data_IF_028557115016
#
_entry.id   IF_028557115016
#
_cell.length_a   1.000
_cell.length_b   1.000
_cell.length_c   1.000
_cell.angle_alpha   90.00
_cell.angle_beta   90.00
_cell.angle_gamma   90.00
#
_symmetry.space_group_name_H-M   'P 1'
#
loop_
_entity.id
_entity.type
_entity.pdbx_description
1 polymer ?
#
# COMPACT_ATOMS: atom_id res chain seq x y z
N UNK A 1 2.67 12.13 -13.71
CA UNK A 1 1.01 13.49 -13.07
C UNK A 1 1.53 13.32 -12.02
N UNK A 2 1.69 14.86 -11.34
CA UNK A 2 2.17 15.14 -9.62
C UNK A 2 0.53 16.24 -9.91
N UNK A 3 -0.21 15.11 -8.70
CA UNK A 3 -0.98 16.19 -8.07
C UNK A 3 0.05 17.30 -6.81
N UNK A 4 -0.93 18.40 -6.46
CA UNK A 4 -0.39 19.18 -5.37
C UNK A 4 -1.30 19.42 -4.80
N UNK A 5 -1.56 18.80 -3.13
CA UNK A 5 -2.32 19.25 -2.22
C UNK A 5 -2.03 20.36 -1.39
N UNK A 6 -2.63 21.56 -1.42
CA UNK A 6 -1.59 22.83 -0.69
C UNK A 6 -2.75 23.46 0.00
N UNK A 7 -2.51 24.37 0.45
CA UNK A 7 -3.15 25.45 1.48
C UNK A 7 -3.28 26.73 0.73
N UNK A 8 -4.49 27.56 0.48
CA UNK A 8 -4.11 29.28 0.10
C UNK A 8 -3.06 30.04 1.20
N UNK A 9 -3.69 29.86 2.45
CA UNK A 9 -3.16 29.98 3.46
C UNK A 9 -1.42 29.40 3.44
N UNK A 10 -0.24 30.29 3.80
CA UNK A 10 0.84 29.22 3.49
C UNK A 10 1.33 28.31 5.00
N UNK A 11 1.32 27.30 4.75
CA UNK A 11 1.96 26.25 5.60
C UNK A 11 2.69 26.06 5.70
N UNK A 12 3.50 25.45 7.29
CA UNK A 12 4.86 25.31 7.40
C UNK A 12 5.62 24.44 6.26
N UNK A 13 6.82 25.21 5.83
CA UNK A 13 7.67 24.05 4.36
C UNK A 13 7.84 22.76 5.02
N UNK A 14 7.75 22.00 6.09
CA UNK A 14 8.05 20.99 6.94
C UNK A 14 7.19 20.51 7.47
N UNK A 15 6.52 18.69 7.31
CA UNK A 15 5.76 17.98 7.97
C UNK A 15 6.35 17.58 8.66
N UNK A 16 6.08 16.88 9.52
CA UNK A 16 6.15 15.71 10.95
C UNK A 16 5.18 14.42 10.30
N UNK A 17 5.65 13.38 10.77
CA UNK A 17 4.26 11.65 10.75
C UNK A 17 4.27 12.19 12.49
N UNK A 18 2.77 12.55 12.64
CA UNK A 18 2.32 12.58 13.79
C UNK A 18 1.40 10.76 14.59
N UNK A 19 1.45 10.19 13.55
CA UNK A 19 1.33 8.55 13.86
C UNK A 19 1.67 7.52 12.75
N UNK A 20 1.81 6.18 12.77
CA UNK A 20 2.18 5.45 11.85
C UNK A 20 1.77 3.96 12.25
N UNK A 21 1.37 2.95 11.63
CA UNK A 21 1.65 1.58 11.67
C UNK A 21 2.20 0.96 10.49
N UNK A 22 2.07 -0.48 10.40
CA UNK A 22 2.38 -1.31 9.74
C UNK A 22 2.01 -1.18 8.29
N UNK A 23 0.69 -0.27 7.88
CA UNK A 23 0.04 0.00 6.80
C UNK A 23 -0.44 0.97 6.70
N UNK A 24 -0.30 2.14 7.80
CA UNK A 24 -0.82 3.48 7.50
C UNK A 24 0.63 4.67 7.62
N UNK A 25 0.09 6.09 7.55
CA UNK A 25 1.51 7.12 7.99
C UNK A 25 0.54 8.48 7.93
N UNK A 26 0.34 8.65 9.06
CA UNK A 26 -0.35 10.27 9.30
C UNK A 26 0.78 11.44 9.04
N UNK A 27 0.71 12.14 7.58
CA UNK A 27 1.63 13.64 7.72
C UNK A 27 0.92 14.51 8.21
N UNK A 28 1.32 15.52 9.08
CA UNK A 28 0.99 16.46 9.65
C UNK A 28 1.98 18.18 8.76
N UNK A 29 1.45 18.91 8.46
CA UNK A 29 1.98 20.21 8.11
C UNK A 29 0.39 21.54 9.17
N UNK A 30 1.49 22.61 9.89
CA UNK A 30 0.72 23.65 10.90
C UNK A 30 1.71 24.41 10.32
N UNK A 31 0.44 25.82 10.52
CA UNK A 31 1.00 27.23 10.59
C UNK A 31 0.00 27.99 11.72
N UNK A 32 0.61 27.81 13.06
CA UNK A 32 0.65 28.43 13.82
C UNK A 32 -0.44 27.36 14.98
N UNK A 33 -1.08 27.48 15.60
CA UNK A 33 -1.65 26.73 16.86
C UNK A 33 -3.09 26.12 16.26
N UNK A 34 -3.87 26.73 14.95
CA UNK A 34 -4.98 26.73 14.48
C UNK A 34 -5.02 26.29 13.33
N UNK A 35 -4.04 26.63 12.37
CA UNK A 35 -3.90 25.78 10.19
C UNK A 35 -3.46 25.03 11.03
N UNK A 36 -4.29 23.79 10.37
CA UNK A 36 -3.53 22.30 9.50
C UNK A 36 -3.89 22.02 8.33
N UNK A 37 -3.11 21.21 7.84
CA UNK A 37 -3.56 20.35 6.92
C UNK A 37 -2.58 18.85 7.19
N UNK A 38 -3.67 17.69 7.09
CA UNK A 38 -3.28 16.22 7.27
C UNK A 38 -3.47 15.32 6.40
N UNK A 39 -2.62 14.41 6.25
CA UNK A 39 -3.11 13.21 4.96
C UNK A 39 -2.83 12.03 5.74
N UNK A 40 -3.48 10.78 5.81
CA UNK A 40 -3.19 9.07 6.04
C UNK A 40 -2.57 8.46 4.87
N UNK A 41 -1.24 8.18 4.97
CA UNK A 41 -1.27 7.42 3.10
C UNK A 41 -1.46 6.42 4.02
N UNK A 42 -2.48 5.56 3.36
CA UNK A 42 -2.76 4.01 3.34
C UNK A 42 -2.59 2.86 2.58
N UNK A 43 -1.74 1.79 3.21
CA UNK A 43 -1.55 1.53 1.51
C UNK A 43 -2.60 0.29 0.92
N UNK A 44 -2.30 0.45 -0.08
CA UNK A 44 -3.21 0.08 -0.97
C UNK A 44 -4.78 1.21 -1.20
N UNK A 45 -4.83 1.78 -0.69
CA UNK A 45 -6.22 3.22 -0.57
C UNK A 45 -6.09 3.55 -1.89
N UNK A 46 -7.49 3.56 -2.69
CA UNK A 46 -7.42 4.44 -4.41
C UNK A 46 -7.45 5.51 -3.93
N UNK A 47 -7.80 5.84 -2.86
CA UNK A 47 -7.65 7.71 -2.46
C UNK A 47 -6.56 8.48 -1.81
N UNK A 48 -6.17 9.31 -2.13
CA UNK A 48 -5.42 10.27 -1.59
C UNK A 48 -6.42 10.98 -0.39
N UNK A 49 -6.15 11.10 0.55
CA UNK A 49 -6.63 12.02 1.75
C UNK A 49 -6.55 12.60 2.60
N UNK A 50 -6.83 13.88 2.72
CA UNK A 50 -6.12 15.12 3.34
C UNK A 50 -7.39 15.74 4.10
N UNK A 51 -7.38 15.75 5.26
CA UNK A 51 -7.96 16.76 6.27
C UNK A 51 -7.29 18.03 6.44
N UNK A 52 -8.26 18.71 6.71
CA UNK A 52 -7.95 20.34 7.05
C UNK A 52 -8.69 21.15 8.13
N UNK A 53 -8.19 21.71 8.73
CA UNK A 53 -8.53 22.47 10.03
C UNK A 53 -8.15 24.10 9.90
N UNK A 54 -9.41 24.96 9.60
CA UNK A 54 -8.94 26.32 9.63
C UNK A 54 -7.95 26.55 8.16
N UNK A 55 -7.67 25.82 7.41
CA UNK A 55 -6.90 25.90 5.99
C UNK A 55 -7.89 25.42 4.89
N UNK A 56 -7.45 26.51 3.85
CA UNK A 56 -8.40 26.39 2.60
C UNK A 56 -8.13 25.31 1.46
N UNK A 57 -8.41 24.30 1.28
CA UNK A 57 -7.95 23.84 0.37
C UNK A 57 -7.17 23.71 -1.33
N UNK A 58 -6.04 23.87 -1.53
CA UNK A 58 -5.38 23.50 -3.21
C UNK A 58 -5.58 22.75 -3.57
N UNK A 59 -5.77 22.17 -4.79
CA UNK A 59 -5.43 21.36 -5.09
C UNK A 59 -4.97 21.69 -6.48
N UNK A 60 -3.63 21.25 -7.21
CA UNK A 60 -3.28 21.70 -8.33
C UNK A 60 -2.67 20.85 -9.33
N UNK A 61 -2.22 20.40 -10.40
CA UNK A 61 -1.83 20.12 -11.34
C UNK A 61 -1.35 20.47 -12.70
N UNK A 62 -0.31 20.48 -13.10
CA UNK A 62 0.62 20.36 -14.19
C UNK A 62 -0.32 20.28 -15.25
N UNK A 63 -1.36 20.10 -15.30
CA UNK A 63 -2.08 19.60 -16.94
C UNK A 63 -3.08 20.28 -17.22
N UNK A 64 -3.81 20.27 -18.53
CA UNK A 64 -4.78 21.07 -18.78
C UNK A 64 -5.97 19.92 -19.04
N UNK A 65 -7.28 20.15 -18.39
CA UNK A 65 -8.49 19.34 -18.36
C UNK A 65 -9.41 19.90 -19.54
N UNK A 66 -9.40 18.70 -20.25
CA UNK A 66 -10.29 18.29 -21.44
C UNK A 66 -11.82 17.79 -21.29
N UNK A 67 -12.00 17.95 -20.02
CA UNK A 67 -13.54 17.39 -19.15
C UNK A 67 -13.93 17.84 -17.88
N UNK A 68 -14.83 18.12 -17.45
CA UNK A 68 -15.19 19.10 -15.90
C UNK A 68 -16.34 18.33 -15.71
N UNK A 69 -16.37 17.55 -14.94
CA UNK A 69 -17.78 17.37 -14.48
C UNK A 69 -17.98 17.67 -12.97
N UNK A 70 -19.37 18.21 -12.97
CA UNK A 70 -19.46 18.36 -11.36
C UNK A 70 -21.05 17.89 -10.59
N UNK A 71 -21.15 17.00 -9.94
CA UNK A 71 -22.41 16.38 -9.53
C UNK A 71 -22.69 15.67 -10.48
N UNK A 72 -22.13 15.44 -11.39
CA UNK A 72 -23.00 14.39 -13.18
C UNK A 72 -23.12 15.56 -14.14
N UNK A 73 -23.25 17.02 -13.85
CA UNK A 73 -23.22 17.98 -14.90
C UNK A 73 -21.85 18.41 -15.17
N UNK A 74 -21.91 18.84 -16.94
CA UNK A 74 -20.59 19.13 -17.62
C UNK A 74 -20.51 20.65 -17.13
N UNK A 75 -19.52 21.32 -17.06
CA UNK A 75 -19.12 22.17 -16.50
C UNK A 75 -17.80 22.67 -17.17
N UNK A 76 -17.49 23.73 -17.60
CA UNK A 76 -16.10 24.62 -17.91
C UNK A 76 -15.35 24.83 -16.52
N UNK A 77 -13.87 25.24 -16.71
CA UNK A 77 -13.21 25.20 -15.80
C UNK A 77 -12.68 27.11 -16.16
N UNK A 78 -13.94 27.97 -15.45
CA UNK A 78 -13.49 28.92 -16.29
C UNK A 78 -13.30 29.96 -14.81
N UNK A 79 -13.37 29.46 -13.25
CA UNK A 79 -13.41 30.26 -12.65
C UNK A 79 -14.62 30.69 -11.55
N UNK A 80 -16.12 30.13 -12.12
CA UNK A 80 -16.85 29.96 -11.42
C UNK A 80 -16.77 29.35 -10.17
N UNK A 81 -17.54 29.84 -9.16
CA UNK A 81 -17.57 29.25 -8.26
C UNK A 81 -18.98 28.59 -7.76
N UNK A 82 -18.86 27.02 -7.67
CA UNK A 82 -20.00 26.05 -7.80
C UNK A 82 -20.17 25.27 -6.91
N UNK A 83 -21.20 25.21 -6.13
CA UNK A 83 -21.90 23.60 -4.92
C UNK A 83 -21.62 22.53 -5.47
N UNK A 84 -20.28 21.77 -4.88
CA UNK A 84 -20.18 20.46 -5.31
C UNK A 84 -19.91 19.73 -3.98
N UNK A 85 -20.32 17.95 -4.27
CA UNK A 85 -19.60 17.17 -3.48
C UNK A 85 -19.14 16.28 -4.32
N UNK A 86 -18.88 16.46 -5.42
CA UNK A 86 -18.11 15.08 -6.21
C UNK A 86 -17.71 16.10 -7.45
N UNK A 87 -16.10 15.92 -7.75
CA UNK A 87 -16.07 16.62 -9.33
C UNK A 87 -14.85 15.57 -9.89
N UNK A 88 -15.75 15.31 -11.09
CA UNK A 88 -14.32 14.33 -12.05
C UNK A 88 -13.99 15.42 -13.34
N UNK A 89 -12.32 14.83 -13.50
CA UNK A 89 -11.34 15.46 -14.57
C UNK A 89 -11.07 14.78 -15.59
N UNK A 90 -11.32 14.73 -16.74
CA UNK A 90 -10.57 14.01 -17.37
C UNK A 90 -9.47 14.64 -18.03
N UNK A 91 -8.67 14.02 -18.40
CA UNK A 91 -7.34 14.95 -18.69
C UNK A 91 -6.94 14.08 -20.20
N UNK A 92 -6.51 14.68 -21.35
CA UNK A 92 -6.19 13.98 -22.61
C UNK A 92 -5.21 13.89 -22.83
N UNK A 93 -3.84 14.60 -21.97
CA UNK A 93 -2.63 14.70 -22.28
C UNK A 93 -2.07 12.75 -21.75
N UNK A 94 -3.18 13.07 -20.71
CA UNK A 94 -2.25 11.34 -20.17
C UNK A 94 -3.34 10.45 -20.32
N UNK A 95 -5.02 10.71 -20.55
CA UNK A 95 -5.66 9.52 -20.95
C UNK A 95 -6.11 8.94 -19.63
N UNK A 96 -6.75 9.72 -18.48
CA UNK A 96 -6.47 9.68 -16.89
C UNK A 96 -7.83 10.37 -16.53
N UNK A 97 -8.42 9.70 -15.46
CA UNK A 97 -9.46 10.50 -15.57
C UNK A 97 -9.33 10.22 -13.95
N UNK A 98 -9.38 11.62 -12.94
CA UNK A 98 -9.76 11.52 -11.56
C UNK A 98 -10.81 12.65 -10.86
N UNK A 99 -11.01 11.29 -9.69
CA UNK A 99 -12.55 12.19 -9.19
C UNK A 99 -11.95 12.70 -7.52
N UNK A 100 -12.49 13.71 -7.22
CA UNK A 100 -12.63 14.27 -6.42
C UNK A 100 -13.59 14.49 -5.44
N UNK A 101 -13.47 14.12 -4.02
CA UNK A 101 -14.66 14.30 -3.10
C UNK A 101 -14.21 15.08 -2.02
N UNK A 102 -15.30 16.18 -1.91
CA UNK A 102 -15.89 16.92 -0.53
C UNK A 102 -16.65 16.91 0.39
N UNK A 103 -16.87 17.46 1.04
CA UNK A 103 -18.29 17.72 1.94
C UNK A 103 -19.27 17.89 1.52
N UNK A 104 -20.80 17.14 1.91
CA UNK A 104 -21.77 17.91 1.08
C UNK A 104 -21.77 19.89 0.74
N UNK A 105 -22.38 20.27 -0.25
CA UNK A 105 -22.46 21.67 -0.54
C UNK A 105 -20.96 22.40 -0.70
N UNK A 106 -19.87 21.69 -0.58
CA UNK A 106 -18.95 22.21 -0.39
C UNK A 106 -18.52 23.40 -2.08
N UNK A 107 -18.08 25.02 -1.87
CA UNK A 107 -18.22 25.68 -2.98
C UNK A 107 -16.78 25.81 -3.37
N UNK A 108 -16.73 25.28 -4.86
CA UNK A 108 -15.44 25.04 -5.97
C UNK A 108 -15.29 26.03 -6.39
N UNK A 109 -14.16 26.32 -6.74
CA UNK A 109 -13.80 27.03 -7.90
C UNK A 109 -12.65 26.28 -8.82
N UNK A 110 -13.04 26.25 -10.08
CA UNK A 110 -11.91 25.33 -11.11
C UNK A 110 -11.61 26.87 -11.99
N UNK A 111 -10.02 26.95 -12.01
CA UNK A 111 -9.24 27.89 -13.22
C UNK A 111 -8.74 26.98 -13.33
N UNK A 112 -8.09 26.89 -14.76
CA UNK A 112 -7.33 26.71 -16.11
C UNK A 112 -6.50 27.85 -16.43
N UNK A 113 -5.19 28.14 -16.23
CA UNK A 113 -4.60 28.65 -17.28
C UNK A 113 -2.85 27.96 -17.78
N UNK A 114 -2.97 28.17 -19.04
CA UNK A 114 -1.97 27.44 -19.35
C UNK A 114 -2.05 25.77 -19.73
N UNK A 115 -1.13 25.31 -18.95
CA UNK A 115 -0.93 23.82 -19.00
C UNK A 115 -1.60 23.57 -17.46
N UNK A 116 -1.65 24.44 -16.62
CA UNK A 116 -1.75 24.33 -15.07
C UNK A 116 -3.56 24.45 -14.45
N UNK A 117 -3.90 23.32 -14.08
CA UNK A 117 -5.65 23.78 -13.34
C UNK A 117 -5.45 23.72 -11.94
N UNK A 118 -6.31 24.72 -11.18
CA UNK A 118 -6.33 24.54 -9.97
C UNK A 118 -7.48 24.61 -9.79
N UNK A 119 -8.15 24.02 -8.45
CA UNK A 119 -8.90 23.30 -7.91
C UNK A 119 -9.12 24.21 -6.07
N UNK A 120 -9.50 25.23 -5.81
CA UNK A 120 -9.71 25.72 -4.49
C UNK A 120 -11.73 25.69 -3.71
N UNK A 121 -11.09 25.10 -2.73
CA UNK A 121 -12.27 25.73 -1.96
C UNK A 121 -12.93 26.90 -1.50
N UNK A 122 -13.74 27.64 -2.35
CA UNK A 122 -14.23 29.08 -2.33
C UNK A 122 -14.72 29.54 -1.12
N UNK A 123 -13.89 29.43 -0.28
CA UNK A 123 -14.41 29.77 1.25
C UNK A 123 -13.37 30.38 2.46
N UNK A 124 -13.70 31.80 2.96
CA UNK A 124 -12.74 32.24 3.74
C UNK A 124 -12.05 31.62 5.19
N UNK A 125 -12.62 30.53 5.00
CA UNK A 125 -12.31 29.46 5.75
C UNK A 125 -12.49 27.52 5.89
N UNK A 126 -11.54 26.65 5.67
CA UNK A 126 -12.78 25.20 5.63
C UNK A 126 -11.80 24.30 6.63
N UNK A 127 -12.84 23.22 7.36
CA UNK A 127 -12.45 22.54 8.27
C UNK A 127 -13.25 21.22 7.86
N UNK A 128 -12.50 19.97 7.17
CA UNK A 128 -12.98 19.32 6.97
C UNK A 128 -12.03 18.04 5.93
N UNK A 129 -12.47 17.34 5.55
CA UNK A 129 -11.51 16.40 4.33
C UNK A 129 -12.20 16.26 3.13
N UNK A 130 -11.11 16.23 2.21
CA UNK A 130 -11.08 16.27 0.91
C UNK A 130 -10.78 15.05 0.09
N UNK A 131 -10.66 14.46 -0.77
CA UNK A 131 -9.84 13.02 -1.35
C UNK A 131 -9.96 12.84 -2.23
N UNK A 132 -9.31 12.43 -3.60
CA UNK A 132 -9.18 12.18 -4.82
C UNK A 132 -8.76 10.83 -5.08
N UNK A 133 -9.21 10.45 -5.78
CA UNK A 133 -8.91 8.75 -6.44
C UNK A 133 -9.34 8.73 -7.77
N UNK A 134 -7.61 8.15 -8.75
CA UNK A 134 -8.22 7.70 -9.83
C UNK A 134 -9.46 6.80 -10.62
N UNK A 135 -10.01 7.67 -11.50
CA UNK A 135 -10.84 6.67 -11.53
C UNK A 135 -10.98 6.02 -13.47
N UNK A 136 -10.06 6.46 -13.55
CA UNK A 136 -9.97 5.56 -15.03
C UNK A 136 -8.54 6.42 -15.08
N UNK A 137 -7.73 5.17 -16.17
CA UNK A 137 -6.36 5.19 -16.48
C UNK A 137 -6.38 5.52 -17.77
N UNK A 138 -7.32 4.97 -18.70
CA UNK A 138 -7.22 4.23 -19.75
C UNK A 138 -8.71 4.91 -20.40
N UNK A 139 -8.88 6.48 -20.68
CA UNK A 139 -10.13 6.85 -20.93
C UNK A 139 -10.19 7.37 -22.39
N UNK A 140 -9.45 6.93 -23.52
CA UNK A 140 -9.22 7.35 -24.42
C UNK A 140 -8.35 6.08 -25.38
N UNK A 141 -7.47 4.89 -24.76
CA UNK A 141 -7.33 3.83 -25.16
C UNK A 141 -5.79 4.25 -25.41
N UNK A 142 -5.53 5.58 -25.13
CA UNK A 142 -3.88 6.20 -25.91
C UNK A 142 -2.24 5.99 -24.25
N UNK A 143 -2.82 5.24 -23.43
CA UNK A 143 -2.21 5.20 -22.07
C UNK A 143 -1.37 3.57 -22.14
N UNK A 144 -0.42 3.38 -21.67
CA UNK A 144 0.76 2.47 -21.97
C UNK A 144 -0.13 1.82 -21.20
N UNK A 145 -0.57 1.80 -20.07
CA UNK A 145 -1.32 0.87 -18.90
C UNK A 145 -2.51 0.81 -19.11
N UNK A 146 -3.48 0.65 -20.24
CA UNK A 146 -4.27 0.06 -20.97
C UNK A 146 -4.27 -1.28 -20.83
N UNK A 147 -5.64 -1.88 -20.70
CA UNK A 147 -5.22 -2.71 -20.78
C UNK A 147 -5.15 -3.63 -22.16
N UNK A 148 -6.01 -3.03 -22.80
CA UNK A 148 -5.54 -3.03 -24.57
C UNK A 148 -5.29 -1.81 -25.03
N UNK A 149 -3.85 -1.49 -25.80
CA UNK A 149 -3.54 -0.47 -26.53
C UNK A 149 -5.09 0.20 -27.87
N UNK A 150 -5.27 1.42 -27.67
CA UNK A 150 -6.11 1.50 -28.38
C UNK A 150 -7.46 1.52 -27.96
N UNK A 151 -7.85 0.41 -26.95
CA UNK A 151 -8.96 0.41 -26.29
C UNK A 151 -9.08 1.42 -25.28
N UNK A 152 -10.45 2.11 -25.30
CA UNK A 152 -10.58 2.92 -23.85
C UNK A 152 -11.30 1.66 -23.00
N UNK A 153 -11.36 2.23 -21.64
CA UNK A 153 -11.74 1.23 -20.18
C UNK A 153 -13.30 2.15 -20.46
N UNK A 154 -14.02 1.53 -21.03
CA UNK A 154 -15.47 1.89 -20.70
C UNK A 154 -16.71 1.36 -19.89
N UNK A 155 -15.88 0.18 -19.61
CA UNK A 155 -16.64 -0.82 -18.41
C UNK A 155 -16.43 -0.08 -16.72
N UNK A 156 -16.72 0.75 -16.13
CA UNK A 156 -15.78 1.59 -15.24
C UNK A 156 -17.17 1.61 -14.46
N UNK A 157 -18.03 1.35 -14.33
CA UNK A 157 -19.45 1.15 -13.54
C UNK A 157 -19.37 1.00 -12.25
N UNK A 158 -19.22 0.02 -12.46
CA UNK A 158 -18.99 -0.92 -10.73
C UNK A 158 -17.73 -0.01 -10.25
N UNK A 159 -16.94 -0.52 -10.86
CA UNK A 159 -15.79 0.58 -10.06
C UNK A 159 -15.56 1.94 -9.47
N UNK A 160 -16.53 2.52 -10.36
CA UNK A 160 -16.76 4.14 -10.13
C UNK A 160 -17.62 4.05 -8.71
N UNK A 161 -18.75 3.46 -8.64
CA UNK A 161 -19.60 3.02 -7.83
C UNK A 161 -18.67 2.68 -6.66
N UNK A 162 -18.17 1.54 -6.62
CA UNK A 162 -17.13 1.38 -6.01
C UNK A 162 -16.37 2.41 -4.90
N UNK A 163 -15.67 3.50 -5.77
CA UNK A 163 -15.04 4.87 -5.80
C UNK A 163 -16.06 5.82 -4.58
N UNK A 164 -17.32 5.67 -5.25
CA UNK A 164 -18.26 6.71 -4.68
C UNK A 164 -18.99 6.03 -3.01
N UNK A 165 -19.11 4.89 -3.19
CA UNK A 165 -19.17 4.29 -1.63
C UNK A 165 -17.86 4.53 -0.65
N UNK A 166 -16.84 4.12 -1.48
CA UNK A 166 -15.51 3.91 -0.19
C UNK A 166 -15.16 5.55 0.09
N UNK A 167 -15.49 6.31 -0.43
CA UNK A 167 -15.02 7.90 -0.30
C UNK A 167 -15.68 8.32 0.50
N UNK A 168 -17.14 7.53 1.56
CA UNK A 168 -17.04 8.12 2.68
C UNK A 168 -16.62 7.49 3.59
N UNK A 169 -15.52 6.42 4.11
CA UNK A 169 -14.73 6.10 4.80
C UNK A 169 -13.62 6.23 4.57
N UNK A 170 -12.68 6.89 6.08
CA UNK A 170 -11.78 7.10 5.63
C UNK A 170 -10.59 6.02 6.78
N UNK A 171 -10.03 5.55 6.72
CA UNK A 171 -9.29 4.77 7.21
C UNK A 171 -8.16 5.92 7.87
N UNK A 172 -7.99 5.37 9.03
CA UNK A 172 -6.94 6.16 10.39
C UNK A 172 -6.63 5.22 10.53
N UNK A 173 -6.13 3.73 10.50
CA UNK A 173 -5.18 2.81 11.02
C UNK A 173 -5.33 1.62 10.49
N UNK A 174 -4.62 0.43 11.05
CA UNK A 174 -4.40 -0.97 10.93
C UNK A 174 -4.42 -1.49 11.91
N UNK A 175 -4.82 -2.65 12.18
CA UNK A 175 -4.37 -3.79 12.79
C UNK A 175 -3.86 -5.50 12.44
N UNK A 176 -2.61 -5.30 12.60
CA UNK A 176 -2.14 -6.51 11.83
C UNK A 176 -2.48 -8.08 13.39
N UNK A 177 -2.79 -8.68 12.75
CA UNK A 177 -3.23 -10.06 13.49
C UNK A 177 -2.25 -11.61 13.28
N UNK A 178 -1.73 -12.02 13.85
CA UNK A 178 -1.46 -13.69 13.43
C UNK A 178 -2.04 -14.57 14.43
N UNK A 179 -2.48 -15.93 13.74
CA UNK A 179 -2.99 -16.80 14.88
C UNK A 179 -2.58 -17.84 13.80
N UNK A 180 -1.53 -18.47 14.17
CA UNK A 180 -1.26 -20.28 14.00
C UNK A 180 -2.85 -21.33 13.93
N UNK A 181 -2.94 -21.59 12.89
CA UNK A 181 -4.10 -22.23 12.30
C UNK A 181 -3.95 -23.89 11.51
N UNK A 182 -3.40 -25.12 12.17
CA UNK A 182 -3.04 -26.24 11.41
C UNK A 182 -1.91 -26.05 10.81
N UNK A 183 -2.29 -26.48 9.40
CA UNK A 183 -1.55 -26.02 8.10
C UNK A 183 -0.95 -25.05 7.83
N UNK A 184 -1.59 -23.31 8.37
CA UNK A 184 -1.50 -22.54 7.78
C UNK A 184 -1.33 -21.49 8.79
N UNK A 185 -0.48 -19.90 8.48
CA UNK A 185 -0.75 -18.94 9.32
C UNK A 185 -1.73 -18.04 8.87
N UNK A 186 -3.20 -17.89 9.87
CA UNK A 186 -4.23 -17.25 9.70
C UNK A 186 -3.51 -15.83 9.94
N UNK A 187 -3.47 -14.53 8.92
CA UNK A 187 -3.23 -13.14 8.98
C UNK A 187 -4.48 -12.25 8.54
N UNK A 188 -4.66 -11.45 9.69
CA UNK A 188 -6.01 -10.61 9.29
C UNK A 188 -5.33 -9.11 9.64
N UNK A 189 -6.51 -8.40 9.14
CA UNK A 189 -5.41 -6.89 8.80
C UNK A 189 -6.88 -6.38 8.80
N UNK A 190 -7.39 -5.64 10.31
CA UNK A 190 -8.46 -4.80 10.91
C UNK A 190 -8.16 -3.13 10.19
N UNK A 191 -8.57 -2.59 9.77
CA UNK A 191 -8.76 -1.43 9.00
C UNK A 191 -9.70 -0.42 9.97
N UNK A 192 -9.41 0.46 11.20
CA UNK A 192 -9.73 1.08 11.78
C UNK A 192 -10.60 2.37 10.84
N UNK A 193 -11.50 2.72 10.44
CA UNK A 193 -11.91 3.59 9.90
C UNK A 193 -13.18 4.51 10.22
N UNK A 194 -13.59 5.69 9.47
CA UNK A 194 -14.37 6.84 10.64
C UNK A 194 -15.24 7.40 9.00
N UNK A 195 -16.13 7.83 9.30
CA UNK A 195 -16.61 8.58 8.30
C UNK A 195 -16.04 9.82 8.21
N UNK A 196 -15.54 9.85 6.72
CA UNK A 196 -14.90 11.30 6.28
C UNK A 196 -15.87 12.31 5.87
N UNK A 197 -17.22 12.23 6.38
CA UNK A 197 -17.87 13.73 6.52
C UNK A 197 -19.25 12.87 7.39
N UNK A 198 -18.96 13.38 8.75
CA UNK A 198 -20.09 13.17 9.49
C UNK A 198 -21.37 13.33 9.92
N UNK A 199 -21.33 13.79 9.14
CA UNK A 199 -23.21 14.35 9.10
C UNK A 199 -23.53 13.91 7.72
N UNK A 200 -22.21 12.97 6.56
CA UNK A 200 -23.40 12.64 5.28
C UNK A 200 -24.04 11.18 5.80
N UNK A 201 -25.19 11.22 4.66
CA UNK A 201 -26.37 10.03 5.04
C UNK A 201 -25.35 8.60 4.02
N UNK A 202 -24.37 9.14 3.81
CA UNK A 202 -23.91 7.86 2.83
C UNK A 202 -23.47 6.97 3.84
N UNK A 203 -23.37 6.04 3.67
CA UNK A 203 -23.35 4.62 4.62
C UNK A 203 -22.44 3.78 3.25
N UNK A 204 -20.99 3.84 3.38
CA UNK A 204 -19.57 3.26 2.59
C UNK A 204 -19.14 1.77 3.12
N UNK A 205 -18.54 1.18 2.02
CA UNK A 205 -17.88 0.14 2.57
C UNK A 205 -16.54 0.73 2.81
N UNK A 206 -15.85 0.19 3.39
CA UNK A 206 -14.56 0.04 2.79
C UNK A 206 -13.49 -0.70 1.44
N UNK A 207 -13.11 0.19 1.23
CA UNK A 207 -12.78 0.58 -0.46
C UNK A 207 -11.20 0.15 -0.93
N UNK A 208 -10.43 -0.79 -0.74
CA UNK A 208 -8.89 -1.10 -1.19
C UNK A 208 -8.70 -1.90 -2.33
N UNK A 209 -6.98 -1.78 -2.84
CA UNK A 209 -6.72 -2.21 -3.61
C UNK A 209 -5.89 -3.35 -3.28
N UNK A 210 -6.35 -5.01 -3.61
CA UNK A 210 -5.39 -5.71 -2.88
C UNK A 210 -4.34 -6.44 -4.18
N UNK A 211 -2.80 -6.42 -3.79
CA UNK A 211 -2.10 -7.02 -4.87
C UNK A 211 -2.15 -8.56 -5.25
N UNK A 212 -1.75 -8.35 -6.28
CA UNK A 212 -1.88 -10.37 -6.96
C UNK A 212 -1.62 -11.16 -5.97
N UNK A 213 -0.59 -10.83 -5.33
CA UNK A 213 -0.65 -12.35 -4.20
C UNK A 213 -1.62 -11.99 -2.96
N UNK A 214 -2.33 -11.16 -2.98
CA UNK A 214 -3.11 -11.49 -1.70
C UNK A 214 -4.59 -11.44 -2.21
N UNK A 215 -5.09 -12.00 -3.54
CA UNK A 215 -6.13 -12.00 -4.01
C UNK A 215 -6.29 -13.51 -4.15
N UNK A 216 -5.30 -14.14 -3.73
CA UNK A 216 -5.83 -15.86 -4.14
C UNK A 216 -5.65 -16.48 -2.96
N UNK A 217 -5.11 -15.28 -1.38
CA UNK A 217 -5.08 -15.69 -0.35
C UNK A 217 -6.45 -15.72 0.66
N UNK A 218 -7.26 -14.55 0.47
CA UNK A 218 -7.73 -14.46 1.05
C UNK A 218 -9.40 -15.34 1.19
N UNK A 219 -9.10 -15.77 2.30
CA UNK A 219 -10.30 -16.71 2.87
C UNK A 219 -11.65 -16.42 2.99
N UNK A 220 -12.92 -17.38 2.72
CA UNK A 220 -13.93 -17.18 2.51
C UNK A 220 -14.66 -17.28 3.88
N UNK A 221 -13.87 -17.28 5.45
CA UNK A 221 -14.43 -17.57 6.67
C UNK A 221 -15.72 -16.15 6.99
N UNK A 222 -16.07 -16.97 8.19
CA UNK A 222 -17.33 -16.44 8.28
C UNK A 222 -16.60 -14.55 9.02
N UNK A 223 -17.47 -13.45 9.08
CA UNK A 223 -17.19 -12.29 9.44
C UNK A 223 -16.00 -11.40 8.30
N UNK A 224 -15.17 -12.40 7.17
CA UNK A 224 -14.28 -11.61 6.53
C UNK A 224 -14.63 -11.25 5.13
N UNK A 225 -15.56 -11.29 4.88
CA UNK A 225 -16.49 -10.53 3.54
C UNK A 225 -15.47 -9.43 2.71
N UNK A 226 -15.05 -10.31 1.77
CA UNK A 226 -14.53 -9.30 0.01
C UNK A 226 -15.66 -9.33 -0.26
N UNK A 227 -15.54 -8.41 -1.43
CA UNK A 227 -16.55 -9.00 -2.81
C UNK A 227 -15.79 -8.25 -3.86
N UNK A 228 -14.79 -8.66 -4.76
CA UNK A 228 -14.11 -8.25 -5.84
C UNK A 228 -15.23 -6.81 -6.65
N UNK A 229 -14.43 -6.34 -7.16
CA UNK A 229 -14.87 -5.08 -8.13
C UNK A 229 -14.67 -5.97 -9.55
N UNK A 230 -15.03 -6.09 -10.48
CA UNK A 230 -14.47 -6.66 -12.12
C UNK A 230 -13.71 -5.78 -12.71
N UNK A 231 -14.19 -4.82 -12.77
CA UNK A 231 -13.28 -3.76 -13.43
C UNK A 231 -12.73 -2.83 -12.79
N UNK A 232 -11.80 -1.78 -13.49
CA UNK A 232 -11.15 -0.58 -12.82
C UNK A 232 -10.20 -0.99 -11.72
N UNK A 233 -8.98 -1.91 -11.79
CA UNK A 233 -8.39 -1.72 -10.78
C UNK A 233 -6.77 -0.56 -11.51
N UNK A 234 -5.70 -0.41 -10.88
CA UNK A 234 -4.67 0.04 -11.64
C UNK A 234 -3.23 -1.16 -11.33
N UNK A 235 -2.59 -1.02 -12.36
CA UNK A 235 -1.54 -1.29 -12.73
C UNK A 235 -0.35 -0.43 -11.94
N UNK A 236 0.64 -1.42 -11.36
CA UNK A 236 2.14 -0.52 -10.98
C UNK A 236 2.90 -1.71 -10.91
N UNK A 237 4.47 -1.22 -10.11
CA UNK A 237 5.45 -2.07 -10.42
C UNK A 237 5.29 -3.28 -9.81
N UNK A 238 4.15 -3.97 -9.35
CA UNK A 238 3.71 -5.44 -8.33
C UNK A 238 2.69 -5.76 -9.29
N UNK A 239 2.28 -5.58 -10.33
CA UNK A 239 1.34 -6.55 -11.39
C UNK A 239 0.16 -5.29 -11.41
N UNK A 240 -1.49 -5.93 -11.60
CA UNK A 240 -2.77 -5.66 -11.47
C UNK A 240 -3.11 -5.32 -10.39
N UNK A 241 -3.14 -4.06 -9.67
CA UNK A 241 -4.42 -4.24 -7.98
C UNK A 241 -5.89 -4.47 -7.82
N UNK A 242 -6.06 -5.49 -7.68
CA UNK A 242 -7.41 -5.77 -8.09
C UNK A 242 -8.40 -5.02 -7.04
N UNK A 243 -9.43 -4.28 -7.14
CA UNK A 243 -9.93 -3.67 -6.40
C UNK A 243 -11.08 -4.20 -5.59
N UNK A 244 -11.41 -4.27 -4.64
CA UNK A 244 -11.86 -4.97 -3.02
C UNK A 244 -12.28 -4.46 -2.27
N UNK A 245 -13.51 -4.51 -2.06
CA UNK A 245 -14.81 -4.09 -1.73
C UNK A 245 -14.91 -4.59 -0.02
N UNK A 246 -14.80 -4.40 0.94
CA UNK A 246 -15.16 -4.58 2.22
C UNK A 246 -16.15 -4.91 2.75
N UNK A 247 -16.65 -5.47 3.09
CA UNK A 247 -19.01 -5.85 3.58
C UNK A 247 -18.99 -6.17 4.53
N UNK A 248 -18.26 -6.55 5.53
CA UNK A 248 -18.12 -6.91 6.75
C UNK A 248 -18.18 -5.15 7.21
N UNK A 249 -18.56 -4.92 8.07
CA UNK A 249 -18.99 -3.96 9.25
C UNK A 249 -17.60 -3.93 10.33
N UNK A 250 -16.61 -5.30 10.47
CA UNK A 250 -15.45 -4.95 10.86
C UNK A 250 -14.47 -4.29 10.18
N UNK A 251 -14.74 -3.80 8.61
CA UNK A 251 -13.91 -3.38 7.99
C UNK A 251 -12.18 -5.00 7.65
N UNK A 252 -12.05 -5.82 7.76
CA UNK A 252 -11.44 -6.84 8.29
C UNK A 252 -11.38 -7.79 6.80
N UNK A 253 -9.75 -7.59 6.82
CA UNK A 253 -9.57 -8.68 5.64
C UNK A 253 -8.43 -10.06 5.95
N UNK A 254 -8.92 -11.01 6.01
CA UNK A 254 -8.00 -12.45 6.07
C UNK A 254 -7.81 -12.87 4.79
N UNK A 255 -6.30 -13.50 5.23
CA UNK A 255 -5.59 -14.40 4.75
C UNK A 255 -5.12 -15.50 5.26
N UNK A 256 -5.00 -16.64 4.44
CA UNK A 256 -4.63 -17.97 4.69
C UNK A 256 -3.14 -18.23 3.97
N UNK A 257 -2.23 -18.42 4.93
CA UNK A 257 -0.92 -18.65 4.17
C UNK A 257 -0.01 -19.64 4.75
N UNK A 258 -0.37 -21.00 3.79
CA UNK A 258 -0.12 -21.76 4.11
C UNK A 258 1.70 -22.13 4.78
N UNK A 259 1.34 -22.94 5.88
CA UNK A 259 2.68 -23.21 6.34
C UNK A 259 3.42 -24.65 5.82
N UNK A 260 4.57 -23.94 5.23
CA UNK A 260 5.15 -25.50 4.79
C UNK A 260 6.21 -26.05 5.70
N UNK A 261 6.42 -27.50 6.05
CA UNK A 261 7.40 -27.62 7.00
C UNK A 261 8.17 -27.25 6.83
N UNK A 262 9.69 -26.44 6.87
CA UNK A 262 11.16 -26.57 6.08
C UNK A 262 11.96 -27.60 7.63
N UNK A 263 12.79 -28.82 6.79
CA UNK A 263 13.08 -29.50 7.39
C UNK A 263 14.41 -28.95 8.17
N UNK A 264 15.41 -29.17 9.15
CA UNK A 264 16.85 -28.75 9.65
C UNK A 264 17.69 -29.08 8.20
N UNK A 265 17.44 -30.56 8.10
CA UNK A 265 18.37 -30.90 6.52
C UNK A 265 17.69 -31.74 5.73
N UNK A 266 18.02 -31.68 4.48
CA UNK A 266 17.51 -32.26 3.43
C UNK A 266 17.80 -33.85 3.08
N UNK A 267 17.08 -34.49 2.71
CA UNK A 267 17.62 -36.10 2.71
C UNK A 267 18.70 -36.19 1.21
N UNK A 268 19.85 -36.52 1.52
CA UNK A 268 20.91 -36.51 0.68
C UNK A 268 20.37 -37.92 -0.15
N UNK A 269 20.80 -37.70 -1.80
CA UNK A 269 20.63 -39.01 -2.62
C UNK A 269 21.95 -39.95 -2.11
N UNK A 270 21.37 -41.39 -1.94
CA UNK A 270 22.00 -42.67 -1.40
C UNK A 270 23.49 -42.51 -2.15
N UNK A 271 23.38 -42.73 -3.45
CA UNK A 271 24.76 -42.40 -4.26
C UNK A 271 25.28 -41.61 -3.80
N UNK A 272 25.31 -40.38 -3.56
CA UNK A 272 26.47 -38.99 -2.85
C UNK A 272 26.66 -39.04 -2.09
N UNK A 273 26.40 -40.20 -0.78
CA UNK A 273 26.53 -39.90 0.29
C UNK A 273 28.80 -40.15 0.26
N UNK A 274 29.00 -40.96 -0.20
CA UNK A 274 30.56 -40.98 -0.38
C UNK A 274 31.37 -39.72 -0.36
N UNK A 275 30.66 -38.94 -1.68
CA UNK A 275 31.18 -37.74 -2.18
C UNK A 275 30.84 -36.78 -0.99
N UNK A 276 30.61 -36.86 -0.36
CA UNK A 276 29.89 -35.51 0.46
C UNK A 276 30.64 -35.96 2.02
N UNK A 277 30.49 -37.17 2.27
CA UNK A 277 31.51 -37.60 3.23
C UNK A 277 32.84 -36.91 3.45
N UNK A 278 33.69 -37.34 2.01
CA UNK A 278 35.01 -36.64 1.74
C UNK A 278 35.27 -35.42 1.61
N UNK A 279 33.55 -34.73 0.73
CA UNK A 279 34.13 -33.02 1.32
C UNK A 279 33.74 -32.84 2.60
N UNK A 280 33.01 -33.34 3.55
CA UNK A 280 32.67 -32.99 4.69
C UNK A 280 33.97 -32.96 5.58
N UNK A 281 34.80 -34.16 5.46
CA UNK A 281 36.53 -34.25 5.52
C UNK A 281 37.38 -33.19 5.25
N UNK A 282 37.35 -32.86 4.07
CA UNK A 282 37.95 -31.43 3.60
C UNK A 282 37.44 -30.83 4.45
N UNK A 283 35.88 -30.35 4.36
CA UNK A 283 35.64 -29.42 5.36
C UNK A 283 35.95 -28.93 6.99
N UNK A 284 36.22 -30.12 7.41
CA UNK A 284 36.99 -30.46 9.08
C UNK A 284 37.86 -29.67 9.47
N UNK A 285 38.48 -29.06 8.36
CA UNK A 285 40.20 -27.89 8.44
C UNK A 285 39.30 -26.85 8.17
N UNK A 286 38.08 -26.52 8.05
CA UNK A 286 37.84 -25.44 7.78
C UNK A 286 37.91 -24.75 8.42
N UNK A 287 38.13 -23.27 9.31
CA UNK A 287 38.00 -22.69 10.04
C UNK A 287 37.47 -20.95 10.11
N UNK A 288 37.00 -20.31 10.96
CA UNK A 288 36.84 -18.60 10.99
C UNK A 288 38.33 -18.00 10.79
N UNK A 289 38.14 -16.79 9.50
CA UNK A 289 39.22 -16.30 9.16
C UNK A 289 39.17 -15.36 10.40
N UNK A 290 40.56 -14.82 9.92
CA UNK A 290 40.93 -14.11 11.56
C UNK A 290 40.26 -12.42 11.48
N UNK A 291 39.69 -12.17 10.95
CA UNK A 291 38.91 -10.84 11.31
C UNK A 291 37.71 -11.52 11.99
N UNK A 292 36.55 -12.35 11.86
CA UNK A 292 35.99 -13.36 12.00
C UNK A 292 36.42 -13.46 13.42
N UNK A 293 37.71 -13.85 14.01
CA UNK A 293 38.60 -14.56 15.13
C UNK A 293 38.16 -13.31 15.99
N UNK A 294 38.41 -11.86 15.49
CA UNK A 294 39.03 -10.63 16.36
C UNK A 294 37.66 -10.07 16.03
N UNK A 295 36.64 -10.21 16.02
CA UNK A 295 34.86 -10.07 15.71
C UNK A 295 35.28 -8.17 14.92
N UNK A 296 36.10 -8.18 13.94
CA UNK A 296 36.71 -7.05 13.04
C UNK A 296 35.88 -7.45 11.57
N UNK A 297 34.84 -8.32 11.82
CA UNK A 297 33.96 -8.36 10.15
C UNK A 297 32.61 -8.03 10.84
N UNK A 298 31.88 -7.32 9.32
CA UNK A 298 30.85 -7.24 9.66
C UNK A 298 29.59 -8.12 10.00
N UNK A 299 28.59 -7.82 10.85
CA UNK A 299 27.51 -8.72 10.72
C UNK A 299 27.23 -9.54 9.26
N UNK A 300 27.54 -8.92 8.42
CA UNK A 300 26.97 -9.67 7.24
C UNK A 300 27.52 -10.65 6.42
N UNK A 301 28.89 -10.34 6.73
CA UNK A 301 30.46 -11.82 6.00
C UNK A 301 30.50 -12.36 7.53
N UNK A 302 30.44 -12.03 8.69
CA UNK A 302 30.12 -12.97 10.33
C UNK A 302 29.22 -13.66 10.21
N UNK A 303 28.15 -13.08 9.57
CA UNK A 303 26.84 -13.95 9.54
C UNK A 303 26.42 -15.35 8.67
N UNK A 304 27.48 -15.07 7.85
CA UNK A 304 27.57 -15.76 6.32
C UNK A 304 28.76 -16.78 6.62
N UNK A 305 29.73 -16.72 7.86
CA UNK A 305 30.44 -17.58 8.16
C UNK A 305 29.94 -18.48 9.15
N UNK A 306 29.66 -17.78 10.63
CA UNK A 306 28.54 -18.88 11.41
C UNK A 306 27.46 -19.77 10.45
N UNK A 307 26.81 -19.15 9.79
CA UNK A 307 25.67 -19.83 9.20
C UNK A 307 26.00 -21.31 8.32
N UNK A 308 27.43 -20.70 7.67
CA UNK A 308 28.44 -22.25 6.62
C UNK A 308 28.45 -23.44 7.99
N UNK A 309 29.03 -22.61 8.80
CA UNK A 309 29.57 -23.48 10.13
C UNK A 309 28.13 -23.90 10.83
N UNK A 310 27.53 -23.68 10.98
CA UNK A 310 25.98 -24.31 11.46
C UNK A 310 25.47 -25.42 10.45
N UNK A 311 25.70 -24.86 9.08
CA UNK A 311 25.26 -25.88 8.56
C UNK A 311 26.06 -27.44 8.15
N UNK A 312 27.27 -27.06 8.27
CA UNK A 312 28.05 -28.27 8.39
C UNK A 312 28.06 -28.92 9.56
N UNK A 313 28.06 -28.52 10.68
CA UNK A 313 27.38 -29.37 12.08
C UNK A 313 26.40 -30.00 12.14
N UNK A 314 25.26 -29.76 11.39
CA UNK A 314 23.84 -30.37 10.79
C UNK A 314 23.83 -31.61 9.62
N UNK A 315 24.67 -30.79 8.90
CA UNK A 315 25.26 -32.30 7.96
C UNK A 315 26.32 -33.24 8.25
N UNK A 316 27.03 -33.21 8.93
CA UNK A 316 28.23 -33.97 9.91
C UNK A 316 27.40 -34.74 11.14
N UNK A 317 26.46 -34.26 11.71
CA UNK A 317 25.69 -35.14 12.46
C UNK A 317 24.40 -36.22 11.43
N UNK A 318 24.17 -35.43 10.46
CA UNK A 318 23.28 -36.23 9.53
C UNK A 318 23.69 -37.81 9.35
N UNK A 319 24.99 -37.64 8.60
CA UNK A 319 26.11 -38.49 8.58
C UNK A 319 26.69 -39.52 9.50
N UNK A 320 26.46 -39.22 10.78
CA UNK A 320 26.97 -40.21 11.75
C UNK A 320 28.18 -39.29 12.33
N UNK A 321 28.73 -38.27 11.70
CA UNK A 321 30.24 -37.77 11.39
C UNK A 321 30.14 -37.56 12.49
N UNK A 322 30.11 -37.89 14.00
CA UNK A 322 30.32 -37.24 15.91
C UNK A 322 31.55 -36.44 16.00
N UNK A 323 33.00 -36.79 15.60
CA UNK A 323 33.88 -35.85 15.80
C UNK A 323 33.94 -34.71 14.90
N UNK A 324 33.86 -34.60 13.48
CA UNK A 324 33.88 -33.22 13.07
C UNK A 324 32.64 -32.43 13.07
N UNK A 325 30.50 -32.81 14.01
CA UNK A 325 29.78 -32.01 14.54
C UNK A 325 30.65 -31.55 15.90
N UNK A 326 31.36 -32.26 16.84
CA UNK A 326 31.81 -31.24 17.93
C UNK A 326 33.08 -30.93 17.79
N UNK A 327 33.74 -31.10 16.64
CA UNK A 327 34.63 -30.20 16.64
C UNK A 327 34.15 -28.52 16.22
N UNK A 328 33.32 -28.41 14.72
CA UNK A 328 32.29 -27.75 14.08
C UNK A 328 31.73 -26.75 15.64
N UNK A 329 30.83 -27.84 16.17
CA UNK A 329 30.16 -27.05 17.67
C UNK A 329 31.09 -26.19 18.51
N UNK A 330 32.11 -26.86 19.00
CA UNK A 330 32.92 -26.31 19.61
C UNK A 330 33.31 -24.86 18.96
N UNK A 331 33.97 -24.55 18.04
CA UNK A 331 34.43 -23.70 17.23
C UNK A 331 32.97 -22.50 16.93
N UNK A 332 32.04 -23.37 16.45
CA UNK A 332 30.95 -22.34 17.10
C UNK A 332 30.48 -21.59 18.08
N UNK A 333 30.40 -22.39 19.10
CA UNK A 333 30.35 -21.53 20.37
C UNK A 333 31.15 -21.32 21.07
N UNK A 334 32.56 -21.22 20.56
CA UNK A 334 33.23 -19.69 21.14
C UNK A 334 33.26 -18.75 20.55
N UNK A 335 32.49 -18.83 19.29
CA UNK A 335 32.18 -17.22 18.73
C UNK A 335 30.72 -16.70 19.05
N UNK A 336 29.77 -17.25 19.45
CA UNK A 336 28.49 -16.91 19.94
C UNK A 336 28.34 -16.30 21.27
#
# INVERSE_FOLDING_TARGET
>A
NTWTFASVSPLATGFCVSRADEFTATFLWKAGATKVMQTTLVRGSPYVTVAYTNAIPVMSIEQHVDAYWLDGKSHKCDGFTLMAQKLVLQFRATDEEWTIYLPPHTPVRCTTADTRTVIEVAEGFFSGTVRLALSNNCTHGTSPICDAPGEPNTNLAEFRSALDSGSSQCITSAVLGFEEVSDAIRTSVTWNHEKCWPHSKAVGNVFLYALPHQTSMFSCEEGAEVAFVANGGHRNLRGYNQPVIITNSGGMWVWLVPSQPVPWVGQPEPGRLPELRESLLSDARWGFGGEVLSGMIDPYFGGKELAKMARLILIADELDERNITRHFMHELKTRL
#
